data_IF_431855269722
#
_entry.id   IF_431855269722
#
_cell.length_a   1.000
_cell.length_b   1.000
_cell.length_c   1.000
_cell.angle_alpha   90.00
_cell.angle_beta   90.00
_cell.angle_gamma   90.00
#
_symmetry.space_group_name_H-M   'P 1'
#
loop_
_entity.id
_entity.type
_entity.pdbx_description
1 polymer ?
#
# COMPACT_ATOMS: atom_id res chain seq x y z
N UNK A 1 27.15 -10.64 -21.55
CA UNK A 1 25.69 -10.76 -20.84
C UNK A 1 25.53 -12.29 -20.60
N UNK A 2 25.29 -12.28 -19.47
CA UNK A 2 24.87 -13.38 -18.89
C UNK A 2 23.19 -13.29 -19.28
N UNK A 3 22.65 -14.58 -19.37
CA UNK A 3 21.30 -15.21 -18.90
C UNK A 3 20.88 -14.06 -17.89
N UNK A 4 21.14 -13.99 -16.67
CA UNK A 4 21.08 -13.67 -15.37
C UNK A 4 20.86 -12.36 -15.62
N UNK A 5 21.44 -11.67 -16.71
CA UNK A 5 21.63 -10.55 -16.39
C UNK A 5 20.27 -9.98 -17.22
N UNK A 6 19.78 -10.78 -18.34
CA UNK A 6 19.20 -10.22 -19.31
C UNK A 6 17.43 -10.19 -18.24
N UNK A 7 17.23 -11.35 -17.51
CA UNK A 7 16.17 -11.69 -16.71
C UNK A 7 16.33 -10.83 -15.34
N UNK A 8 17.38 -10.13 -15.11
CA UNK A 8 17.41 -9.28 -13.80
C UNK A 8 17.05 -7.67 -14.38
N UNK A 9 17.05 -7.18 -15.68
CA UNK A 9 16.73 -6.33 -16.31
C UNK A 9 15.11 -6.08 -15.97
N UNK A 10 14.73 -7.26 -16.29
CA UNK A 10 12.90 -7.15 -16.06
C UNK A 10 12.58 -7.04 -13.84
N UNK A 11 13.77 -6.96 -13.40
CA UNK A 11 13.27 -7.58 -11.91
C UNK A 11 13.68 -5.86 -11.35
N UNK A 12 12.72 -5.38 -10.82
CA UNK A 12 13.13 -4.07 -9.93
C UNK A 12 14.48 -4.26 -8.84
N UNK A 13 15.08 -3.30 -8.75
CA UNK A 13 15.82 -3.28 -7.88
C UNK A 13 15.79 -2.74 -7.08
N UNK A 14 14.59 -1.85 -5.97
CA UNK A 14 13.71 -2.05 -5.32
C UNK A 14 12.36 -1.76 -5.07
N UNK A 15 12.07 -2.23 -3.89
CA UNK A 15 10.79 -2.48 -3.79
C UNK A 15 10.22 -1.38 -2.55
N UNK A 16 9.05 -0.50 -2.75
CA UNK A 16 8.84 0.00 -2.23
C UNK A 16 7.36 -0.81 -1.47
N UNK A 17 6.70 -0.57 -0.37
CA UNK A 17 5.18 -0.49 0.05
C UNK A 17 4.22 0.55 -0.18
N UNK A 18 3.25 0.32 -0.79
CA UNK A 18 2.46 1.60 -0.02
C UNK A 18 0.93 1.29 0.50
N UNK A 19 0.94 1.72 2.12
CA UNK A 19 -0.30 1.18 2.69
C UNK A 19 -1.25 2.53 2.45
N UNK A 20 -2.21 2.30 2.04
CA UNK A 20 -3.63 2.86 1.40
C UNK A 20 -4.65 2.89 2.18
N UNK A 21 -5.25 4.25 2.56
CA UNK A 21 -6.26 4.21 3.68
C UNK A 21 -7.12 5.63 3.84
N UNK A 22 -8.15 5.44 5.02
CA UNK A 22 -8.81 6.12 4.96
C UNK A 22 -8.31 7.38 6.73
N UNK A 23 -7.89 5.82 6.93
CA UNK A 23 -7.22 5.79 8.91
C UNK A 23 -8.30 6.95 9.56
N UNK A 24 -9.75 6.45 9.93
CA UNK A 24 -9.90 7.54 10.71
C UNK A 24 -10.75 6.46 11.95
N UNK A 25 -9.82 7.02 13.09
CA UNK A 25 -8.84 6.93 13.18
C UNK A 25 -7.09 6.36 12.64
N UNK A 26 -6.21 6.15 12.59
CA UNK A 26 -5.21 5.77 12.65
C UNK A 26 -5.03 4.84 14.13
N UNK A 27 -4.82 3.67 14.45
CA UNK A 27 -4.44 3.34 15.69
C UNK A 27 -3.75 1.83 15.58
N UNK A 28 -3.12 1.24 16.59
CA UNK A 28 -2.57 0.09 17.18
C UNK A 28 -1.97 -0.90 15.60
N UNK A 29 -3.55 -1.17 15.43
CA UNK A 29 -3.76 -2.36 14.39
C UNK A 29 -3.33 -1.91 13.05
N UNK A 30 -3.05 -0.37 12.45
CA UNK A 30 -2.80 0.05 11.25
C UNK A 30 -1.41 -0.15 11.65
N UNK A 31 -0.97 0.39 12.86
CA UNK A 31 0.93 0.43 12.81
C UNK A 31 1.26 -1.23 13.11
N UNK A 32 0.84 -2.07 12.86
CA UNK A 32 1.27 -3.48 13.28
C UNK A 32 1.42 -3.55 11.66
N UNK A 33 0.21 -3.22 10.82
CA UNK A 33 0.36 -3.65 9.28
C UNK A 33 1.46 -2.64 9.03
N UNK A 34 1.83 -1.72 9.17
CA UNK A 34 2.95 -0.63 8.86
C UNK A 34 4.43 -1.42 9.21
N UNK A 35 4.42 -1.92 10.42
CA UNK A 35 5.93 -2.48 10.86
C UNK A 35 5.86 -4.12 10.18
N UNK A 36 4.73 -4.56 9.71
CA UNK A 36 4.68 -5.80 9.27
C UNK A 36 5.14 -5.32 7.49
N UNK A 37 4.68 -4.40 7.18
CA UNK A 37 5.49 -4.29 5.46
C UNK A 37 6.56 -3.57 5.72
N UNK A 38 7.36 -3.06 6.80
CA UNK A 38 8.32 -2.24 6.78
C UNK A 38 9.86 -3.25 6.84
N UNK A 39 9.01 -4.24 7.43
CA UNK A 39 9.95 -5.42 7.22
C UNK A 39 10.24 -6.17 7.02
N UNK A 40 9.64 -6.00 5.09
CA UNK A 40 9.67 -6.79 4.16
C UNK A 40 10.18 -5.53 3.26
N UNK A 41 9.75 -4.72 3.59
CA UNK A 41 9.95 -4.04 1.72
C UNK A 41 11.08 -2.96 2.06
N UNK A 42 11.71 -2.28 1.17
CA UNK A 42 12.74 -1.28 1.13
C UNK A 42 12.55 0.07 1.96
N UNK A 43 11.27 0.41 1.58
CA UNK A 43 10.81 1.54 1.77
C UNK A 43 8.52 1.20 1.98
N UNK A 44 7.91 1.75 3.04
CA UNK A 44 6.51 1.91 3.37
C UNK A 44 6.36 3.11 3.56
N UNK A 45 5.13 3.60 2.62
CA UNK A 45 4.51 5.16 2.55
C UNK A 45 3.27 4.66 3.00
N UNK A 46 2.51 5.45 3.65
CA UNK A 46 1.11 5.37 4.49
C UNK A 46 0.24 6.63 3.34
N UNK A 47 -0.85 6.27 2.33
CA UNK A 47 -1.31 6.98 1.87
C UNK A 47 -2.39 7.54 2.01
N UNK A 48 -3.47 8.62 2.46
CA UNK A 48 -4.59 8.93 2.70
C UNK A 48 -5.04 10.40 2.31
N UNK A 49 -6.00 10.39 1.89
CA UNK A 49 -6.71 11.87 1.55
C UNK A 49 -6.98 12.96 2.49
N UNK A 50 -7.20 13.77 2.07
CA UNK A 50 -6.94 15.11 3.34
C UNK A 50 -9.15 15.72 3.01
N UNK A 51 -9.79 14.34 2.50
CA UNK A 51 -11.12 14.79 2.27
C UNK A 51 -11.76 14.11 3.89
N UNK A 52 -12.29 15.20 4.47
CA UNK A 52 -13.10 15.18 5.70
C UNK A 52 -14.57 14.69 5.41
N UNK A 53 -15.01 14.00 5.90
CA UNK A 53 -16.54 13.27 5.84
C UNK A 53 -17.17 12.90 6.93
N UNK A 54 -18.48 12.66 7.20
CA UNK A 54 -19.33 12.11 8.33
C UNK A 54 -18.23 10.76 9.01
N UNK A 55 -17.93 10.03 7.99
CA UNK A 55 -17.86 8.88 8.43
C UNK A 55 -15.81 8.69 8.28
N UNK A 56 -15.42 9.88 7.93
CA UNK A 56 -14.03 10.35 8.32
C UNK A 56 -13.63 11.78 8.43
N UNK A 57 -13.94 12.34 9.89
CA UNK A 57 -13.99 13.45 10.27
C UNK A 57 -12.66 14.06 10.06
N UNK A 58 -11.55 13.41 10.29
CA UNK A 58 -10.07 13.79 10.20
C UNK A 58 -9.83 14.38 8.98
N UNK A 59 -9.15 15.12 8.98
CA UNK A 59 -8.51 16.38 8.34
C UNK A 59 -7.03 15.38 7.76
N UNK A 60 -6.08 15.62 6.99
CA UNK A 60 -5.00 14.80 6.72
C UNK A 60 -3.93 15.26 8.06
N UNK A 61 -4.04 16.25 8.09
CA UNK A 61 -3.35 17.12 9.55
C UNK A 61 -3.27 16.29 10.61
N UNK A 62 -4.88 16.37 11.12
CA UNK A 62 -5.01 15.45 12.46
C UNK A 62 -4.96 13.83 12.14
N UNK A 63 -4.84 13.12 11.10
CA UNK A 63 -4.27 11.99 10.41
C UNK A 63 -3.26 11.46 10.76
N UNK A 64 -1.99 12.37 10.10
CA UNK A 64 -0.30 12.83 10.50
C UNK A 64 -0.23 12.67 11.71
N UNK A 65 -0.99 13.51 12.53
CA UNK A 65 -0.26 13.99 13.27
C UNK A 65 -0.65 12.14 14.71
N UNK A 66 -1.82 11.61 14.19
CA UNK A 66 -2.38 10.49 15.12
C UNK A 66 -1.09 9.63 14.48
N UNK A 67 -1.18 9.07 13.36
CA UNK A 67 0.31 8.25 13.11
C UNK A 67 1.92 8.51 13.17
N UNK A 68 1.98 9.96 13.58
CA UNK A 68 3.49 10.06 14.04
C UNK A 68 3.36 9.90 15.61
N UNK A 69 2.07 9.96 16.56
CA UNK A 69 2.03 9.89 17.91
C UNK A 69 2.25 8.32 18.10
N UNK A 70 2.34 7.41 17.17
CA UNK A 70 2.14 6.37 17.14
C UNK A 70 3.93 5.81 17.02
N UNK A 71 4.57 6.70 16.06
CA UNK A 71 6.14 6.61 16.19
C UNK A 71 6.42 6.67 15.06
N UNK A 72 5.42 6.83 13.51
CA UNK A 72 5.59 6.76 12.16
C UNK A 72 5.80 7.88 11.54
N UNK A 73 7.17 7.92 11.06
CA UNK A 73 8.13 8.92 10.72
C UNK A 73 7.11 9.84 9.46
N UNK A 74 7.58 11.17 9.84
CA UNK A 74 6.82 11.89 9.18
C UNK A 74 6.95 11.74 7.84
N UNK A 75 7.89 11.70 6.84
CA UNK A 75 7.89 11.35 5.42
C UNK A 75 7.94 10.00 4.83
N UNK A 76 7.21 9.38 5.54
CA UNK A 76 6.73 8.25 5.45
C UNK A 76 4.75 8.68 5.58
N UNK A 77 4.44 9.46 5.65
CA UNK A 77 3.27 9.83 5.35
C UNK A 77 2.64 10.61 4.22
N UNK A 78 2.12 10.47 3.45
CA UNK A 78 1.70 11.38 2.12
C UNK A 78 0.17 11.61 1.80
N UNK A 79 -0.03 12.78 1.60
CA UNK A 79 -0.99 12.97 1.52
C UNK A 79 -1.96 12.47 -0.41
N UNK A 80 -2.62 11.58 -0.42
CA UNK A 80 -3.21 11.32 -1.54
C UNK A 80 -4.24 11.49 -2.27
N UNK A 81 -4.74 12.56 -3.59
CA UNK A 81 -6.06 12.54 -3.90
C UNK A 81 -6.47 11.18 -3.57
N UNK A 82 -6.50 10.16 -4.17
CA UNK A 82 -6.28 8.53 -4.60
C UNK A 82 -5.85 7.84 -4.24
N UNK A 83 -5.63 7.79 -2.58
CA UNK A 83 -4.77 6.53 -2.45
C UNK A 83 -3.93 5.38 -2.96
N UNK A 84 -5.09 5.08 -2.97
CA UNK A 84 -4.93 3.73 -3.70
C UNK A 84 -4.02 3.82 -5.15
N UNK A 85 -4.07 4.92 -6.10
CA UNK A 85 -3.60 5.30 -7.16
C UNK A 85 -1.53 5.65 -6.67
N UNK A 86 -1.54 6.33 -5.56
CA UNK A 86 -0.55 6.64 -4.74
C UNK A 86 0.14 7.56 -5.82
N UNK A 87 -0.28 8.21 -6.39
CA UNK A 87 0.45 8.89 -7.55
C UNK A 87 1.56 9.99 -7.04
N UNK A 88 1.63 10.43 -6.02
CA UNK A 88 2.51 11.38 -5.32
C UNK A 88 2.90 10.51 -4.59
N UNK A 89 3.08 9.19 -4.34
CA UNK A 89 4.36 8.89 -3.91
C UNK A 89 5.14 7.92 -4.85
N UNK A 90 4.45 7.91 -6.08
CA UNK A 90 5.02 6.83 -7.31
C UNK A 90 6.16 8.05 -7.88
N UNK A 91 5.70 8.84 -8.25
CA UNK A 91 6.40 10.12 -8.47
C UNK A 91 8.08 10.70 -7.67
N UNK A 92 8.06 10.23 -6.65
CA UNK A 92 9.10 10.19 -5.95
C UNK A 92 10.20 8.76 -6.35
N UNK A 93 10.20 8.11 -7.17
CA UNK A 93 10.49 6.85 -7.35
C UNK A 93 11.02 7.02 -8.95
N UNK A 94 11.75 6.20 -9.21
CA UNK A 94 12.31 5.91 -10.86
C UNK A 94 11.20 4.87 -10.94
N UNK A 95 10.20 5.19 -12.13
CA UNK A 95 9.45 4.13 -12.19
C UNK A 95 9.78 2.71 -13.47
N UNK A 96 11.33 2.76 -13.43
CA UNK A 96 12.01 1.89 -14.30
C UNK A 96 12.86 0.99 -13.32
N UNK A 97 13.33 1.35 -12.49
CA UNK A 97 13.83 0.77 -10.87
C UNK A 97 13.13 0.53 -9.79
N UNK A 98 11.98 0.58 -9.78
CA UNK A 98 11.10 0.50 -8.36
C UNK A 98 9.50 -0.17 -8.44
N UNK A 99 9.57 -1.31 -8.05
CA UNK A 99 8.20 -1.70 -7.67
C UNK A 99 7.56 -1.48 -6.82
N UNK A 100 6.48 -1.25 -6.87
CA UNK A 100 5.20 -0.96 -6.06
C UNK A 100 4.36 -2.06 -5.54
N UNK A 101 4.33 -2.39 -4.00
CA UNK A 101 3.61 -2.93 -3.46
C UNK A 101 2.40 -2.76 -2.44
N UNK A 102 1.25 -2.90 -3.06
CA UNK A 102 -0.06 -2.13 -2.18
C UNK A 102 -0.72 -3.10 -1.39
N UNK A 103 -0.68 -2.87 0.08
CA UNK A 103 -1.05 -3.25 1.32
C UNK A 103 -2.41 -3.37 1.37
N UNK A 104 -3.08 -4.38 1.15
CA UNK A 104 -4.70 -4.01 1.23
C UNK A 104 -5.05 -5.08 2.08
N UNK A 105 -6.50 -4.60 2.95
CA UNK A 105 -7.44 -5.55 3.75
C UNK A 105 -7.87 -5.89 2.91
N UNK A 106 -8.13 -7.81 3.30
CA UNK A 106 -9.31 -8.58 2.54
C UNK A 106 -10.12 -8.53 2.11
N UNK A 107 -11.16 -7.08 2.54
CA UNK A 107 -12.10 -6.33 1.92
C UNK A 107 -12.13 -6.23 0.76
N UNK A 108 -11.19 -5.62 0.58
CA UNK A 108 -10.82 -4.83 -0.83
C UNK A 108 -10.63 -5.61 -1.86
N UNK A 109 -10.51 -7.02 -1.68
CA UNK A 109 -9.57 -7.76 -2.57
C UNK A 109 -10.91 -8.80 -2.97
N UNK A 110 -12.25 -8.91 -1.92
CA UNK A 110 -13.34 -9.56 -1.99
C UNK A 110 -14.79 -9.41 -2.86
N UNK A 111 -14.90 -10.06 -3.30
CA UNK A 111 -16.65 -10.07 -4.15
C UNK A 111 -16.82 -9.37 -5.17
N UNK A 112 -18.17 -8.90 -5.26
CA UNK A 112 -18.18 -8.01 -6.36
C UNK A 112 -17.88 -6.53 -6.31
N UNK A 113 -17.62 -6.06 -4.66
CA UNK A 113 -17.41 -4.61 -4.41
C UNK A 113 -16.13 -4.69 -4.25
N UNK A 114 -14.87 -5.66 -4.83
CA UNK A 114 -13.33 -5.64 -4.70
C UNK A 114 -13.29 -4.63 -5.44
N UNK A 115 -12.68 -4.03 -4.98
CA UNK A 115 -11.46 -2.45 -5.26
C UNK A 115 -10.46 -2.99 -6.63
N UNK A 116 -9.80 -3.93 -6.64
CA UNK A 116 -8.86 -4.28 -7.75
C UNK A 116 -9.47 -5.63 -8.07
N UNK A 117 -9.15 -6.02 -9.18
CA UNK A 117 -9.17 -7.39 -9.47
C UNK A 117 -7.58 -7.38 -10.53
N UNK A 118 -6.75 -7.89 -9.63
CA UNK A 118 -6.09 -8.29 -10.97
C UNK A 118 -5.81 -9.48 -11.66
N UNK A 119 -4.90 -9.37 -12.27
CA UNK A 119 -4.10 -10.56 -13.30
C UNK A 119 -4.71 -10.00 -14.47
N UNK A 120 -6.11 -10.84 -15.08
CA UNK A 120 -5.88 -10.58 -16.66
C UNK A 120 -7.37 -9.55 -16.97
N UNK A 121 -7.28 -8.62 -17.96
CA UNK A 121 -8.23 -7.97 -18.69
C UNK A 121 -9.58 -8.93 -19.43
N UNK A 122 -10.80 -7.96 -19.62
CA UNK A 122 -11.76 -9.41 -20.14
C UNK A 122 -11.26 -9.45 -21.74
N UNK A 123 -10.50 -8.46 -22.25
CA UNK A 123 -9.61 -9.23 -23.50
C UNK A 123 -8.34 -9.95 -23.50
N UNK A 124 -8.11 -10.67 -22.39
CA UNK A 124 -6.80 -11.75 -22.52
C UNK A 124 -5.45 -10.43 -22.43
N UNK A 125 -5.89 -9.17 -22.08
CA UNK A 125 -4.13 -8.45 -21.86
C UNK A 125 -4.15 -8.66 -20.24
N UNK A 126 -2.90 -8.53 -19.42
CA UNK A 126 -2.28 -8.17 -18.24
C UNK A 126 -3.12 -7.24 -17.87
N UNK A 127 -3.46 -7.35 -16.46
CA UNK A 127 -4.00 -6.00 -15.82
C UNK A 127 -2.82 -5.86 -15.00
N UNK A 128 -2.52 -3.98 -14.68
CA UNK A 128 -1.70 -3.52 -14.57
C UNK A 128 -1.82 -3.68 -13.34
N UNK A 129 -2.59 -4.14 -11.93
CA UNK A 129 -2.09 -4.40 -10.89
C UNK A 129 -2.20 -6.34 -10.80
N UNK A 130 -1.57 -6.99 -10.10
CA UNK A 130 -0.83 -8.36 -9.83
C UNK A 130 -0.79 -8.69 -8.68
N UNK A 131 -1.40 -9.78 -8.81
CA UNK A 131 -1.06 -10.45 -7.24
C UNK A 131 0.50 -10.53 -6.97
N UNK A 132 1.08 -9.95 -5.47
CA UNK A 132 2.28 -9.86 -5.18
C UNK A 132 2.89 -11.16 -5.60
N UNK A 133 4.28 -11.07 -6.22
CA UNK A 133 5.24 -12.14 -6.40
C UNK A 133 7.05 -11.60 -5.92
N UNK A 134 7.44 -12.50 -5.94
CA UNK A 134 9.10 -12.50 -5.39
C UNK A 134 9.85 -11.29 -6.31
N UNK A 135 9.82 -12.02 -8.03
CA UNK A 135 10.48 -11.11 -8.92
C UNK A 135 9.46 -10.34 -9.54
N UNK A 136 9.30 -8.86 -8.76
CA UNK A 136 8.21 -7.74 -9.23
C UNK A 136 8.67 -7.15 -10.71
N UNK A 137 8.78 -6.88 -11.28
CA UNK A 137 8.45 -5.89 -12.45
C UNK A 137 8.37 -4.27 -11.78
N UNK A 138 8.91 -3.15 -12.63
CA UNK A 138 8.97 -1.99 -11.73
C UNK A 138 8.01 -1.65 -11.87
N UNK A 139 6.96 -0.56 -11.30
CA UNK A 139 5.73 0.47 -11.40
C UNK A 139 5.05 0.59 -12.67
N UNK A 140 5.93 0.92 -13.54
CA UNK A 140 5.49 1.52 -15.27
C UNK A 140 5.09 0.46 -15.43
N UNK A 141 5.05 -1.00 -15.33
CA UNK A 141 4.65 -1.89 -16.16
C UNK A 141 2.98 -2.46 -14.83
N UNK A 142 3.58 -2.49 -13.77
CA UNK A 142 2.50 -3.62 -12.95
C UNK A 142 2.82 -2.87 -11.68
N UNK A 143 1.63 -2.77 -10.54
CA UNK A 143 1.52 -2.75 -9.67
C UNK A 143 1.21 -3.90 -8.73
N UNK A 144 1.63 -4.65 -7.66
CA UNK A 144 1.39 -5.40 -6.85
C UNK A 144 0.35 -5.65 -5.86
N UNK A 145 -0.14 -6.40 -5.51
CA UNK A 145 -1.18 -6.11 -4.58
C UNK A 145 -1.29 -6.94 -3.21
N UNK A 146 -0.85 -6.89 -1.67
CA UNK A 146 -1.02 -7.87 -1.18
C UNK A 146 -1.87 -7.99 0.10
N UNK A 147 -2.40 -8.97 0.59
CA UNK A 147 -2.99 -8.81 1.62
C UNK A 147 -2.55 -8.64 2.49
N UNK A 148 -2.78 -7.32 3.52
CA UNK A 148 -2.22 -7.58 4.74
C UNK A 148 -3.00 -8.24 5.43
N UNK A 149 -1.90 -8.84 7.11
CA UNK A 149 -2.53 -9.56 8.25
C UNK A 149 -4.20 -8.39 8.81
N UNK A 150 -5.56 -9.04 9.56
CA UNK A 150 -5.98 -8.25 10.44
C UNK A 150 -5.39 -8.69 11.29
N UNK A 151 -4.85 -7.43 12.42
CA UNK A 151 -4.82 -7.64 13.41
C UNK A 151 -5.29 -6.72 14.40
N UNK A 152 -6.19 -7.43 15.41
CA UNK A 152 -6.90 -7.23 15.97
C UNK A 152 -6.77 -7.62 17.96
N UNK A 153 -7.25 -5.69 18.49
CA UNK A 153 -6.55 -5.59 19.76
C UNK A 153 -7.41 -6.02 20.37
N UNK A 154 -7.72 -6.16 21.75
CA UNK A 154 -8.55 -6.62 22.44
C UNK A 154 -8.29 -5.62 24.11
N UNK A 155 -9.63 -4.71 23.81
CA UNK A 155 -10.08 -3.21 24.97
C UNK A 155 -10.98 -4.03 25.87
N UNK A 156 -10.86 -3.94 26.96
CA UNK A 156 -11.85 -4.58 28.22
C UNK A 156 -12.47 -5.62 27.45
N UNK A 157 -11.57 -6.85 27.29
CA UNK A 157 -12.06 -7.81 26.91
C UNK A 157 -13.01 -8.37 25.72
N UNK A 158 -12.87 -6.89 24.54
CA UNK A 158 -13.57 -7.20 23.30
C UNK A 158 -12.57 -6.31 22.13
N UNK A 159 -12.97 -7.30 21.31
CA UNK A 159 -11.93 -7.21 19.84
C UNK A 159 -12.11 -5.81 20.27
N UNK A 160 -11.01 -4.88 19.51
CA UNK A 160 -10.52 -3.18 18.86
C UNK A 160 -10.90 -3.29 17.44
N UNK A 161 -11.58 -2.06 17.00
CA UNK A 161 -12.12 -2.02 15.53
C UNK A 161 -11.21 -1.18 15.11
#
# INVERSE_FOLDING_TARGET
MRINDILTEAVAGKTIAVYPGRFHPFHKGHRAVYDYLNKKYDKVYIATSAKVEPNSPFSFEEKKKMMMLTGIPADAIVQEPSPYMAKNILAKHDENSTAAVFGLGAKDMEGEGARFKPGIKKDGSPSYYQYNQQDRETFDKHGYLEVVPTVTFKVLGKPAK
#
